data_IF_580554214454
#
_entry.id   IF_580554214454
#
_cell.length_a   1.000
_cell.length_b   1.000
_cell.length_c   1.000
_cell.angle_alpha   90.00
_cell.angle_beta   90.00
_cell.angle_gamma   90.00
#
_symmetry.space_group_name_H-M   'P 1'
#
loop_
_entity.id
_entity.type
_entity.pdbx_description
1 polymer ?
#
# COMPACT_ATOMS: atom_id res chain seq x y z
N UNK A 1 21.30 -41.05 -4.49
CA UNK A 1 22.20 -40.84 -4.16
C UNK A 1 22.59 -39.37 -4.73
N UNK A 2 23.35 -38.10 -3.91
CA UNK A 2 23.56 -36.85 -3.72
C UNK A 2 22.81 -36.13 -2.53
N UNK A 3 22.88 -36.25 -1.53
CA UNK A 3 22.75 -35.40 -0.28
C UNK A 3 23.32 -35.71 0.80
N UNK A 4 24.40 -36.67 0.95
CA UNK A 4 24.89 -36.75 1.73
C UNK A 4 25.90 -35.80 1.99
N UNK A 5 26.89 -35.43 0.99
CA UNK A 5 28.20 -34.28 0.75
C UNK A 5 27.60 -32.81 1.34
N UNK A 6 26.01 -32.61 1.11
CA UNK A 6 26.06 -31.21 1.29
C UNK A 6 25.22 -31.24 3.44
N UNK A 7 25.54 -32.29 4.00
CA UNK A 7 25.02 -32.12 5.13
C UNK A 7 26.18 -31.21 6.14
N UNK A 8 27.43 -31.63 5.95
CA UNK A 8 28.67 -30.89 6.35
C UNK A 8 28.23 -29.70 6.17
N UNK A 9 28.75 -29.02 5.13
CA UNK A 9 28.71 -27.61 4.83
C UNK A 9 27.46 -26.88 5.30
N UNK A 10 26.24 -27.66 5.25
CA UNK A 10 25.08 -26.88 5.68
C UNK A 10 25.34 -26.82 7.46
N UNK A 11 25.61 -27.48 8.41
CA UNK A 11 25.54 -27.51 9.54
C UNK A 11 26.71 -26.59 9.91
N UNK A 12 27.96 -26.62 9.41
CA UNK A 12 28.73 -25.75 9.58
C UNK A 12 28.37 -24.54 9.21
N UNK A 13 27.30 -23.98 8.26
CA UNK A 13 26.87 -22.81 7.87
C UNK A 13 25.70 -21.82 9.06
N UNK A 14 25.21 -23.32 9.20
CA UNK A 14 24.19 -22.78 10.68
C UNK A 14 25.21 -22.90 11.82
N UNK A 15 25.95 -23.55 12.34
CA UNK A 15 27.12 -23.04 13.55
C UNK A 15 27.78 -21.89 13.53
N UNK A 16 28.20 -21.76 12.17
CA UNK A 16 28.54 -20.01 12.16
C UNK A 16 27.50 -18.71 12.20
N UNK A 17 26.23 -18.97 11.61
CA UNK A 17 24.90 -18.71 11.85
C UNK A 17 24.59 -18.39 13.10
N UNK A 18 24.87 -19.25 14.19
CA UNK A 18 24.58 -19.39 15.17
C UNK A 18 25.44 -18.57 15.94
N UNK A 19 26.88 -18.59 16.23
CA UNK A 19 27.90 -17.87 16.35
C UNK A 19 27.83 -16.21 16.65
N UNK A 20 27.46 -16.32 14.85
CA UNK A 20 27.45 -14.87 14.71
C UNK A 20 25.81 -13.93 15.13
N UNK A 21 25.38 -14.72 15.22
CA UNK A 21 23.84 -14.16 16.26
C UNK A 21 24.24 -14.14 17.50
N UNK A 22 25.13 -14.99 18.12
CA UNK A 22 25.34 -15.23 19.38
C UNK A 22 26.18 -13.65 20.04
N UNK A 23 27.28 -13.56 18.58
CA UNK A 23 28.05 -12.00 19.22
C UNK A 23 27.23 -11.21 18.57
N UNK A 24 26.42 -10.90 17.66
CA UNK A 24 25.46 -10.02 17.80
C UNK A 24 24.54 -9.41 19.39
N UNK A 25 23.69 -10.60 19.37
CA UNK A 25 23.21 -10.13 20.88
C UNK A 25 23.80 -9.80 22.27
N UNK A 26 24.91 -10.16 21.93
CA UNK A 26 25.98 -9.91 23.32
C UNK A 26 26.48 -8.52 23.28
N UNK A 27 26.71 -8.10 22.16
CA UNK A 27 27.52 -6.89 22.15
C UNK A 27 26.20 -5.93 21.59
N UNK A 28 26.16 -4.77 22.30
CA UNK A 28 25.32 -3.70 21.68
C UNK A 28 26.01 -3.21 20.63
N UNK A 29 25.01 -2.72 19.60
CA UNK A 29 25.47 -2.09 18.46
C UNK A 29 26.04 -0.42 18.18
N UNK A 30 27.03 -0.49 17.96
CA UNK A 30 27.76 1.09 17.27
C UNK A 30 26.63 1.79 17.39
N UNK A 31 25.60 1.72 16.96
CA UNK A 31 24.38 2.64 16.59
C UNK A 31 23.65 2.53 18.04
N UNK A 32 23.71 1.50 18.62
CA UNK A 32 22.62 1.99 20.02
C UNK A 32 24.06 2.71 20.96
N UNK A 33 25.74 1.89 20.94
CA UNK A 33 26.34 2.75 21.65
C UNK A 33 26.46 4.64 21.28
N UNK A 34 26.19 4.97 20.18
CA UNK A 34 26.07 6.52 20.31
C UNK A 34 24.77 6.87 20.26
N UNK A 35 23.92 6.11 20.24
CA UNK A 35 22.60 6.68 20.92
C UNK A 35 22.37 6.85 22.56
N UNK A 36 23.02 6.25 23.28
CA UNK A 36 23.02 6.46 24.51
C UNK A 36 23.95 7.74 24.99
N UNK A 37 24.72 7.83 24.14
CA UNK A 37 25.97 9.08 24.26
C UNK A 37 25.02 10.63 24.06
N UNK A 38 24.39 10.14 22.79
CA UNK A 38 23.71 11.64 22.29
C UNK A 38 22.49 11.92 23.53
N UNK A 39 21.82 10.68 23.92
CA UNK A 39 20.59 10.97 25.04
C UNK A 39 21.38 11.57 26.03
N UNK A 40 22.76 11.40 26.68
CA UNK A 40 23.17 11.89 27.31
C UNK A 40 23.60 13.14 27.72
N UNK A 41 24.38 13.46 26.29
CA UNK A 41 24.77 14.74 26.17
C UNK A 41 23.71 16.09 26.00
N UNK A 42 22.71 15.84 25.37
CA UNK A 42 22.17 16.52 24.62
C UNK A 42 20.33 16.30 24.77
N UNK A 43 19.59 17.26 24.95
CA UNK A 43 17.82 17.01 25.51
C UNK A 43 17.72 16.97 24.18
N UNK A 44 17.00 15.87 24.08
CA UNK A 44 15.37 15.95 22.85
C UNK A 44 14.80 15.32 23.31
N UNK A 45 13.65 15.24 22.42
CA UNK A 45 12.61 15.41 22.72
C UNK A 45 12.09 14.43 22.05
N UNK A 46 12.33 13.77 20.79
CA UNK A 46 11.91 12.66 20.32
C UNK A 46 12.77 11.81 19.24
N UNK A 47 12.27 10.52 19.16
CA UNK A 47 13.77 9.91 18.40
C UNK A 47 12.47 8.87 17.04
N UNK A 48 13.03 9.43 16.26
CA UNK A 48 12.26 8.75 14.79
C UNK A 48 12.43 7.56 14.47
N UNK A 49 12.28 6.60 14.46
CA UNK A 49 12.65 5.08 13.83
C UNK A 49 11.89 5.23 12.43
N UNK A 50 12.75 4.67 11.56
CA UNK A 50 12.16 4.01 9.83
C UNK A 50 11.09 3.34 10.25
N UNK A 51 10.11 2.31 11.14
CA UNK A 51 9.54 1.85 11.29
C UNK A 51 8.61 1.34 12.48
N UNK A 52 7.46 0.90 12.51
CA UNK A 52 6.81 0.85 13.97
C UNK A 52 7.16 0.10 14.64
N UNK A 53 8.02 -1.14 14.13
CA UNK A 53 8.79 -2.36 15.21
C UNK A 53 9.68 -1.94 15.58
N UNK A 54 10.80 -1.00 14.68
CA UNK A 54 11.68 -0.92 15.54
C UNK A 54 11.43 0.83 16.95
N UNK A 55 10.31 1.35 16.36
CA UNK A 55 10.34 2.07 17.28
C UNK A 55 9.68 1.65 18.79
N UNK A 56 8.86 0.70 18.57
CA UNK A 56 8.66 -0.19 19.66
C UNK A 56 9.56 -0.87 20.37
N UNK A 57 10.51 -1.72 19.29
CA UNK A 57 11.68 -2.18 19.90
C UNK A 57 12.62 -1.65 20.92
N UNK A 58 12.59 -0.23 20.71
CA UNK A 58 13.73 0.69 20.78
C UNK A 58 12.76 1.04 22.17
N UNK A 59 11.50 1.56 21.80
CA UNK A 59 10.91 1.93 23.31
C UNK A 59 10.83 1.03 24.71
N UNK A 60 10.61 -0.32 24.22
CA UNK A 60 11.18 -1.20 25.19
C UNK A 60 12.33 -1.42 25.84
N UNK A 61 13.55 -0.84 25.28
CA UNK A 61 14.40 -1.55 24.99
C UNK A 61 15.21 0.06 26.40
N UNK A 62 14.56 0.99 26.06
CA UNK A 62 15.04 2.40 26.80
C UNK A 62 14.80 2.28 28.02
N UNK A 63 15.85 2.47 28.99
CA UNK A 63 15.88 2.23 30.43
C UNK A 63 14.99 3.75 30.79
N UNK A 64 13.42 3.24 31.39
CA UNK A 64 12.76 4.57 31.32
C UNK A 64 13.25 5.36 33.04
N UNK A 65 13.54 4.95 34.12
CA UNK A 65 14.63 5.97 34.84
C UNK A 65 16.11 6.77 34.52
N UNK A 66 16.84 5.61 33.54
CA UNK A 66 18.35 6.42 33.53
C UNK A 66 18.83 8.19 32.60
N UNK A 67 17.74 8.31 32.59
CA UNK A 67 17.76 9.95 31.91
C UNK A 67 16.98 11.23 32.03
N UNK A 68 17.66 11.88 32.60
CA UNK A 68 17.03 13.38 33.06
C UNK A 68 15.89 13.74 32.10
N UNK A 69 15.73 13.35 30.99
CA UNK A 69 14.71 13.54 29.83
C UNK A 69 14.35 12.10 28.99
N UNK A 70 13.07 11.97 29.08
CA UNK A 70 13.11 10.59 28.13
C UNK A 70 12.80 11.25 26.87
N UNK A 71 13.12 11.27 25.56
CA UNK A 71 12.53 11.38 24.37
C UNK A 71 11.25 10.44 24.41
N UNK A 72 10.08 10.82 23.58
CA UNK A 72 9.38 9.74 23.14
C UNK A 72 9.58 9.15 21.22
N UNK A 73 9.54 8.16 21.73
CA UNK A 73 10.01 7.45 20.44
C UNK A 73 8.61 6.99 19.42
N UNK A 74 9.11 7.72 18.66
CA UNK A 74 8.12 7.75 17.62
C UNK A 74 8.31 7.04 16.34
N UNK A 75 7.70 6.69 14.97
CA UNK A 75 7.32 6.30 13.65
C UNK A 75 7.64 7.19 12.92
N UNK A 76 8.63 7.04 11.85
CA UNK A 76 8.39 7.91 10.85
C UNK A 76 7.12 8.26 9.80
N UNK A 77 6.39 7.38 10.18
CA UNK A 77 4.87 7.35 9.80
C UNK A 77 4.10 8.47 10.81
N UNK A 78 4.76 9.00 11.85
CA UNK A 78 3.64 9.46 13.33
C UNK A 78 4.08 11.13 12.85
N UNK A 79 5.06 11.44 11.79
CA UNK A 79 5.82 12.40 12.28
C UNK A 79 4.79 13.31 10.98
N UNK A 80 3.71 14.02 11.69
CA UNK A 80 2.99 14.73 11.06
C UNK A 80 2.57 16.57 11.58
N UNK A 81 1.77 17.06 11.77
CA UNK A 81 1.23 18.61 11.91
C UNK A 81 1.21 18.63 13.82
N UNK A 82 0.81 17.39 14.24
CA UNK A 82 0.24 17.28 15.54
C UNK A 82 1.57 17.63 16.53
N UNK A 83 2.27 17.21 16.35
CA UNK A 83 4.11 17.54 16.44
C UNK A 83 4.14 19.25 16.55
N UNK A 84 3.36 20.12 16.01
CA UNK A 84 3.86 21.31 16.11
C UNK A 84 3.96 21.79 17.48
N UNK A 85 4.40 22.21 17.97
CA UNK A 85 4.99 23.11 19.15
C UNK A 85 5.26 24.32 19.05
N UNK A 86 4.68 25.55 20.25
CA UNK A 86 5.40 26.51 20.35
C UNK A 86 6.87 26.90 21.00
N UNK A 87 7.59 25.51 21.18
CA UNK A 87 8.81 25.05 21.47
C UNK A 87 9.44 24.77 20.88
N UNK A 88 10.86 25.22 20.92
CA UNK A 88 12.14 23.86 19.74
C UNK A 88 11.88 22.84 20.08
N UNK A 89 11.27 21.84 19.36
CA UNK A 89 11.49 20.72 19.14
C UNK A 89 13.07 20.04 18.77
N UNK A 90 13.62 18.78 19.31
CA UNK A 90 14.95 18.25 18.50
C UNK A 90 14.71 17.04 19.14
N UNK A 91 15.01 16.19 17.33
CA UNK A 91 14.77 15.10 17.42
C UNK A 91 16.35 14.36 16.82
N UNK A 92 16.48 13.32 17.11
CA UNK A 92 17.06 11.85 16.35
C UNK A 92 16.43 10.97 15.92
N UNK A 93 17.24 11.44 13.90
CA UNK A 93 16.84 9.98 13.52
C UNK A 93 17.54 9.06 13.28
N UNK A 94 17.05 7.57 13.47
CA UNK A 94 17.76 6.84 13.57
C UNK A 94 18.43 5.30 12.56
N UNK A 95 17.50 6.07 11.72
CA UNK A 95 18.18 5.39 10.13
C UNK A 95 16.96 5.92 8.71
N UNK A 96 17.49 5.20 8.06
CA UNK A 96 17.27 5.49 6.43
C UNK A 96 15.73 4.96 6.62
N UNK A 97 14.41 6.34 6.31
CA UNK A 97 13.49 5.82 5.53
C UNK A 97 12.97 6.50 4.06
N UNK A 98 13.37 5.77 3.50
CA UNK A 98 13.16 6.09 2.23
C UNK A 98 13.53 7.77 2.09
N UNK A 99 13.66 8.05 0.41
CA UNK A 99 13.65 9.32 0.11
C UNK A 99 12.86 10.38 0.36
N UNK A 100 11.56 10.17 0.12
CA UNK A 100 9.82 10.34 0.45
C UNK A 100 10.10 11.09 1.75
N UNK A 101 10.11 9.98 2.67
CA UNK A 101 9.72 10.39 4.26
C UNK A 101 10.64 11.20 4.56
N UNK A 102 12.22 11.19 4.26
CA UNK A 102 13.28 12.33 4.75
C UNK A 102 12.99 13.22 4.31
N UNK A 103 12.69 13.58 2.72
CA UNK A 103 12.70 14.76 2.45
C UNK A 103 11.20 15.25 3.08
N UNK A 104 10.01 14.88 3.02
CA UNK A 104 9.16 15.46 4.57
C UNK A 104 9.20 16.01 5.69
N UNK A 105 10.44 14.95 6.67
CA UNK A 105 11.00 15.52 7.88
C UNK A 105 11.91 16.72 7.77
N UNK A 106 12.57 16.52 6.42
CA UNK A 106 13.44 18.03 6.30
C UNK A 106 12.89 18.92 5.74
N UNK A 107 11.59 18.65 5.20
CA UNK A 107 10.86 20.32 4.59
C UNK A 107 9.52 20.47 5.45
N UNK A 108 9.25 19.61 6.71
CA UNK A 108 7.92 20.12 7.44
C UNK A 108 8.64 21.16 8.54
N UNK A 109 9.48 21.26 8.70
CA UNK A 109 10.47 22.76 9.64
C UNK A 109 9.46 22.01 11.23
N UNK A 110 9.60 20.55 11.26
CA UNK A 110 8.74 20.45 12.87
C UNK A 110 9.56 20.37 14.14
N UNK A 111 10.99 20.03 13.72
CA UNK A 111 12.65 20.07 14.45
C UNK A 111 13.30 21.48 14.03
N UNK A 112 13.70 21.92 15.12
CA UNK A 112 14.22 23.31 15.41
C UNK A 112 16.21 22.68 15.34
N UNK A 113 15.98 21.52 15.30
CA UNK A 113 17.36 19.96 15.59
C UNK A 113 17.02 18.88 15.19
N UNK A 114 17.82 18.41 13.76
CA UNK A 114 17.69 17.28 13.95
C UNK A 114 18.96 16.58 13.53
N UNK A 115 19.38 15.82 14.35
CA UNK A 115 20.34 14.95 14.15
C UNK A 115 20.48 13.58 13.66
N UNK A 116 20.84 12.74 13.02
CA UNK A 116 21.09 11.80 12.23
C UNK A 116 21.89 11.14 12.52
N UNK A 117 21.32 9.64 12.86
CA UNK A 117 22.20 8.25 13.30
C UNK A 117 22.56 7.63 12.01
N UNK A 118 23.50 7.53 10.81
CA UNK A 118 23.26 6.66 10.11
C UNK A 118 24.51 6.44 9.70
N UNK A 119 24.64 4.83 9.16
CA UNK A 119 25.28 4.25 9.02
C UNK A 119 26.15 4.54 7.86
N UNK A 120 27.76 4.39 7.86
CA UNK A 120 28.30 5.12 6.56
C UNK A 120 27.82 4.87 4.82
N UNK A 121 26.79 4.04 4.79
CA UNK A 121 25.90 3.18 3.87
C UNK A 121 24.89 4.55 3.49
N UNK A 122 24.23 4.79 4.63
CA UNK A 122 22.95 5.71 4.73
C UNK A 122 23.56 7.08 4.70
N UNK A 123 24.64 7.21 4.73
CA UNK A 123 25.29 8.82 4.86
C UNK A 123 25.62 9.03 3.44
N UNK A 124 25.67 7.68 2.79
CA UNK A 124 25.83 7.94 1.04
C UNK A 124 24.24 8.17 0.53
N UNK A 125 23.26 7.67 0.58
CA UNK A 125 22.16 7.93 0.32
C UNK A 125 21.37 9.14 0.35
N UNK A 126 21.90 9.79 1.33
CA UNK A 126 21.47 11.29 2.20
C UNK A 126 22.13 12.17 1.52
N UNK A 127 23.37 12.12 1.59
CA UNK A 127 24.53 12.75 0.78
C UNK A 127 23.84 13.21 -1.10
N UNK A 128 23.06 11.92 -1.70
CA UNK A 128 22.85 11.82 -2.93
C UNK A 128 21.58 12.31 -3.17
N UNK A 129 20.61 12.43 -2.19
CA UNK A 129 19.09 13.43 -1.88
C UNK A 129 19.77 14.29 -1.75
N UNK A 130 20.37 14.89 -0.95
CA UNK A 130 20.69 16.55 -1.05
C UNK A 130 21.58 17.39 -2.09
N UNK A 131 21.89 16.70 -2.90
CA UNK A 131 22.91 16.86 -3.80
C UNK A 131 22.09 16.87 -4.86
N UNK A 132 20.83 16.53 -5.02
CA UNK A 132 19.24 16.32 -5.83
C UNK A 132 18.65 17.31 -5.72
N UNK A 133 18.39 17.81 -4.48
CA UNK A 133 17.08 18.86 -3.74
C UNK A 133 17.97 19.80 -4.29
N UNK A 134 19.04 19.99 -4.02
CA UNK A 134 20.01 21.53 -3.93
C UNK A 134 19.86 21.77 -5.50
N UNK A 135 20.21 20.65 -6.90
CA UNK A 135 19.99 21.17 -8.26
C UNK A 135 18.35 21.71 -8.35
N UNK A 136 17.30 20.79 -7.60
CA UNK A 136 16.19 21.27 -8.01
C UNK A 136 15.44 22.60 -7.06
N UNK A 137 16.27 22.99 -6.16
CA UNK A 137 16.24 24.24 -5.53
C UNK A 137 16.72 25.32 -6.45
N UNK A 138 17.75 25.32 -7.29
CA UNK A 138 18.10 26.43 -8.33
C UNK A 138 17.23 27.02 -8.93
N UNK A 139 15.95 26.59 -8.74
CA UNK A 139 14.73 27.82 -9.24
C UNK A 139 13.72 28.00 -7.77
N UNK A 140 14.35 28.27 -6.72
CA UNK A 140 13.56 29.37 -5.93
C UNK A 140 15.31 30.14 -5.37
N UNK A 141 14.58 31.53 -6.23
CA UNK A 141 15.31 32.92 -6.25
C UNK A 141 15.13 33.34 -4.78
N UNK A 142 15.91 33.58 -4.01
CA UNK A 142 15.62 33.95 -2.38
C UNK A 142 15.84 35.77 -2.93
N UNK A 143 14.81 36.30 -2.64
CA UNK A 143 14.51 37.49 -2.83
C UNK A 143 15.75 38.32 -2.54
N UNK A 144 16.20 38.03 -1.27
CA UNK A 144 17.41 38.57 -0.83
C UNK A 144 18.66 37.92 -0.71
N UNK A 145 20.12 38.77 -1.34
CA UNK A 145 21.01 38.19 -0.75
C UNK A 145 21.82 38.48 -0.02
N UNK A 146 23.14 38.14 0.18
CA UNK A 146 24.20 38.81 1.46
C UNK A 146 23.96 40.40 0.76
N UNK A 147 23.88 40.56 -0.74
CA UNK A 147 23.95 42.28 -1.15
C UNK A 147 23.05 42.66 -1.29
N UNK A 148 21.77 42.24 -0.50
CA UNK A 148 20.28 42.60 -0.46
C UNK A 148 19.20 42.45 -1.41
N UNK A 149 17.96 42.79 -1.82
CA UNK A 149 16.85 42.77 -2.49
C UNK A 149 18.12 42.33 -4.18
N UNK A 150 17.64 40.81 -4.81
CA UNK A 150 18.05 40.74 -6.01
C UNK A 150 17.49 42.04 -6.95
N UNK A 151 18.50 42.51 -8.00
CA UNK A 151 17.77 43.49 -8.95
C UNK A 151 17.85 42.31 -10.34
N UNK A 152 17.19 42.81 -11.12
CA UNK A 152 16.98 41.47 -12.49
C UNK A 152 17.92 41.62 -13.45
N UNK A 153 19.49 42.10 -13.35
CA UNK A 153 20.04 42.15 -14.31
C UNK A 153 21.33 41.49 -14.45
N UNK A 154 21.75 40.50 -13.81
CA UNK A 154 23.52 40.32 -13.72
C UNK A 154 23.67 38.85 -13.63
N UNK A 155 24.25 38.43 -15.04
CA UNK A 155 24.64 36.70 -15.68
C UNK A 155 25.87 37.08 -15.41
N UNK A 156 26.21 35.49 -14.94
CA UNK A 156 27.44 34.86 -13.96
C UNK A 156 28.77 35.01 -15.13
N UNK A 157 30.07 34.89 -14.22
CA UNK A 157 30.68 33.94 -13.67
C UNK A 157 32.09 34.44 -12.57
N UNK A 158 32.75 33.69 -12.19
CA UNK A 158 31.87 32.53 -10.85
C UNK A 158 33.34 32.49 -9.76
N UNK A 159 32.48 32.26 -8.47
CA UNK A 159 33.20 31.75 -7.19
C UNK A 159 34.30 33.42 -6.42
N UNK A 160 34.45 33.42 -6.11
CA UNK A 160 34.25 32.61 -4.61
C UNK A 160 33.01 32.83 -2.99
N UNK A 161 32.98 32.21 -2.52
CA UNK A 161 32.32 30.75 -2.08
C UNK A 161 33.26 29.59 -1.47
N UNK A 162 34.02 31.02 -0.66
CA UNK A 162 35.59 29.88 -0.16
C UNK A 162 35.27 30.52 1.69
N UNK A 163 34.23 31.09 2.30
CA UNK A 163 34.47 31.91 3.34
C UNK A 163 32.84 31.25 4.27
N UNK A 164 32.11 30.63 4.19
CA UNK A 164 30.86 30.42 4.15
C UNK A 164 30.71 29.17 5.17
N UNK A 165 31.39 28.06 4.49
CA UNK A 165 31.79 26.91 5.41
C UNK A 165 33.32 26.13 4.85
N UNK A 166 33.86 26.59 6.26
CA UNK A 166 34.95 26.20 6.85
C UNK A 166 34.32 24.49 7.05
N UNK A 167 34.45 24.25 5.93
CA UNK A 167 34.68 22.92 6.13
C UNK A 167 36.06 22.15 6.33
N UNK A 168 36.22 22.07 7.64
CA UNK A 168 37.36 20.80 7.70
C UNK A 168 37.30 19.73 7.23
N UNK A 169 38.38 19.28 6.62
CA UNK A 169 38.85 18.31 5.56
C UNK A 169 37.44 17.55 4.98
N UNK A 170 37.66 18.18 3.65
CA UNK A 170 37.79 17.29 1.98
C UNK A 170 38.24 16.07 2.47
N UNK A 171 37.18 15.08 3.28
CA UNK A 171 37.45 13.60 2.57
C UNK A 171 37.60 13.56 1.51
N UNK A 172 39.34 13.97 0.53
CA UNK A 172 39.48 13.25 -0.88
C UNK A 172 38.87 11.64 -1.05
N UNK A 173 37.74 11.43 -1.05
CA UNK A 173 37.51 10.12 -1.67
C UNK A 173 37.27 10.76 -3.30
N UNK A 174 38.15 10.65 -3.77
CA UNK A 174 38.53 9.92 -5.30
C UNK A 174 37.02 8.94 -6.01
N UNK A 175 36.50 9.64 -6.82
CA UNK A 175 35.87 8.93 -7.25
C UNK A 175 34.57 8.00 -6.74
N UNK A 176 33.36 9.35 -6.20
CA UNK A 176 32.09 8.51 -6.17
C UNK A 176 30.95 8.67 -6.98
N UNK A 177 31.31 8.14 -8.56
CA UNK A 177 30.36 8.14 -9.58
C UNK A 177 28.91 8.14 -9.58
N UNK A 178 27.81 8.64 -9.69
CA UNK A 178 26.62 7.76 -10.61
C UNK A 178 25.72 7.48 -9.32
N UNK A 179 25.79 7.33 -8.22
CA UNK A 179 24.92 7.05 -7.58
C UNK A 179 23.45 8.11 -7.14
N UNK A 180 22.67 7.47 -7.84
CA UNK A 180 21.28 8.03 -7.65
C UNK A 180 20.46 7.19 -6.47
N UNK A 181 19.91 8.00 -5.11
CA UNK A 181 19.15 7.39 -4.68
C UNK A 181 17.89 6.58 -4.64
N UNK A 182 17.04 7.47 -5.60
CA UNK A 182 15.82 7.25 -6.26
C UNK A 182 15.94 6.20 -7.33
N UNK A 183 17.08 6.26 -7.76
CA UNK A 183 17.25 5.15 -9.35
C UNK A 183 17.47 4.13 -8.47
N UNK A 184 18.12 3.97 -7.46
CA UNK A 184 17.97 2.91 -6.63
C UNK A 184 17.02 2.05 -5.37
N UNK A 185 16.23 3.56 -4.96
CA UNK A 185 15.13 3.10 -4.67
C UNK A 185 14.06 2.40 -5.80
N UNK A 186 14.04 2.87 -6.82
CA UNK A 186 13.13 2.30 -8.01
C UNK A 186 13.50 1.11 -7.84
N UNK A 187 14.61 0.90 -8.54
CA UNK A 187 15.28 -0.38 -8.71
C UNK A 187 14.84 -1.62 -7.42
N UNK A 188 15.09 -1.16 -6.20
CA UNK A 188 14.76 -2.11 -5.17
C UNK A 188 13.22 -2.79 -5.13
N UNK A 189 12.42 -1.43 -5.45
CA UNK A 189 10.99 -1.33 -5.58
C UNK A 189 10.45 -2.53 -6.65
N UNK A 190 11.04 -2.34 -7.73
CA UNK A 190 10.70 -3.13 -8.82
C UNK A 190 11.42 -4.50 -8.88
N UNK A 191 12.30 -4.60 -7.93
CA UNK A 191 12.53 -6.19 -7.64
C UNK A 191 11.59 -6.66 -7.23
N UNK A 192 11.09 -6.11 -6.52
CA UNK A 192 10.21 -6.50 -4.81
C UNK A 192 8.63 -6.43 -5.61
N UNK A 193 8.42 -6.10 -6.56
CA UNK A 193 7.10 -5.50 -6.95
C UNK A 193 6.76 -6.03 -8.70
N UNK A 194 7.51 -6.19 -9.43
CA UNK A 194 7.89 -6.42 -10.40
C UNK A 194 6.52 -7.87 -11.34
N UNK A 195 5.95 -8.32 -10.29
CA UNK A 195 5.27 -9.18 -11.23
C UNK A 195 3.94 -8.73 -11.49
N UNK A 196 3.47 -7.53 -10.23
CA UNK A 196 2.18 -6.95 -10.34
C UNK A 196 2.22 -6.04 -11.49
N UNK A 197 2.90 -5.45 -12.01
CA UNK A 197 3.62 -4.80 -13.07
C UNK A 197 3.15 -5.80 -14.53
N UNK A 198 1.88 -5.22 -14.96
CA UNK A 198 1.19 -5.78 -16.74
C UNK A 198 2.50 -5.79 -17.55
N UNK A 199 3.50 -6.90 -18.05
CA UNK A 199 4.65 -7.35 -18.96
C UNK A 199 3.71 -7.97 -20.02
N UNK A 200 3.75 -6.86 -21.40
CA UNK A 200 3.35 -7.19 -22.54
C UNK A 200 1.98 -6.64 -23.48
N UNK A 201 0.87 -7.28 -22.56
CA UNK A 201 -0.51 -6.97 -23.34
C UNK A 201 -1.34 -6.12 -22.19
N UNK A 202 -0.89 -4.82 -22.89
CA UNK A 202 -2.15 -3.55 -22.63
C UNK A 202 -2.72 -3.30 -22.15
N UNK A 203 -4.49 -4.72 -22.57
CA UNK A 203 -5.13 -4.75 -23.06
C UNK A 203 -6.07 -4.69 -21.74
N UNK A 204 -5.60 -5.58 -20.34
CA UNK A 204 -5.90 -5.83 -19.38
C UNK A 204 -4.60 -5.21 -18.19
N UNK A 205 -4.02 -4.12 -18.52
CA UNK A 205 -3.43 -3.08 -17.81
C UNK A 205 -4.31 -2.14 -17.26
N UNK A 206 -3.97 -1.51 -15.88
CA UNK A 206 -4.92 -0.61 -15.75
C UNK A 206 -3.34 0.46 -14.96
N UNK A 207 -3.45 2.09 -15.25
CA UNK A 207 -2.73 2.99 -14.22
C UNK A 207 -3.35 3.02 -12.68
N UNK A 208 -2.27 2.60 -12.22
CA UNK A 208 -2.25 2.45 -10.40
C UNK A 208 -1.50 3.18 -9.84
N UNK A 209 -1.68 3.43 -8.84
CA UNK A 209 -0.36 3.83 -7.54
C UNK A 209 -0.25 3.00 -6.35
N UNK A 210 0.53 2.82 -5.85
CA UNK A 210 0.66 1.60 -4.80
C UNK A 210 1.50 2.51 -3.82
N UNK A 211 0.40 1.86 -2.55
CA UNK A 211 0.32 2.08 -0.80
C UNK A 211 0.70 1.29 -0.29
N UNK A 212 1.48 1.23 0.49
CA UNK A 212 2.24 0.94 0.94
C UNK A 212 2.23 1.14 3.12
N UNK A 213 1.09 -0.30 3.39
CA UNK A 213 1.31 0.22 4.97
C UNK A 213 1.67 -0.10 5.61
N UNK A 214 1.91 -0.22 6.91
CA UNK A 214 3.25 -0.36 7.85
C UNK A 214 3.23 -1.81 8.31
N UNK A 215 2.15 -2.75 8.27
CA UNK A 215 1.84 -4.08 7.97
C UNK A 215 2.09 -4.72 6.44
N UNK A 216 2.83 -5.85 6.69
CA UNK A 216 2.76 -6.79 5.53
C UNK A 216 2.54 -6.73 4.36
N UNK A 217 1.48 -5.45 4.58
CA UNK A 217 0.10 -5.17 2.90
C UNK A 217 0.65 -3.97 2.28
N UNK A 218 -0.12 -3.92 1.11
CA UNK A 218 0.34 -2.67 0.35
C UNK A 218 -1.11 -2.91 -0.60
N UNK A 219 -1.37 -2.06 -1.34
CA UNK A 219 -2.62 -2.11 -2.72
C UNK A 219 -2.17 -1.36 -3.22
N UNK A 220 -2.41 -1.59 -4.88
CA UNK A 220 -2.23 -0.77 -5.97
C UNK A 220 -4.01 -0.06 -6.06
N UNK A 221 -3.81 1.08 -6.31
CA UNK A 221 -4.94 1.70 -6.05
C UNK A 221 -5.40 2.48 -7.81
N UNK A 222 -6.43 2.37 -8.02
CA UNK A 222 -6.64 3.41 -9.22
C UNK A 222 -7.43 5.13 -8.76
N UNK A 223 -6.90 5.67 -9.67
CA UNK A 223 -7.39 7.32 -9.25
C UNK A 223 -8.83 7.40 -8.76
N UNK A 224 -9.67 6.47 -9.30
CA UNK A 224 -11.48 6.56 -8.68
C UNK A 224 -11.70 5.82 -7.40
N UNK A 225 -10.79 5.08 -6.88
CA UNK A 225 -10.97 4.36 -5.77
C UNK A 225 -11.14 5.54 -4.48
N UNK A 226 -11.44 5.03 -3.75
CA UNK A 226 -11.76 5.79 -2.13
C UNK A 226 -11.83 4.96 -1.02
N UNK A 227 -10.70 5.23 -0.37
CA UNK A 227 -10.60 5.25 1.31
C UNK A 227 -11.08 5.68 2.59
N UNK A 228 -11.83 4.51 3.24
CA UNK A 228 -12.17 5.14 4.45
C UNK A 228 -11.20 5.62 5.22
N UNK A 229 -11.01 6.93 5.92
CA UNK A 229 -9.99 7.85 6.60
C UNK A 229 -10.60 7.75 7.81
N UNK A 230 -10.05 7.08 9.08
CA UNK A 230 -10.64 6.93 10.31
C UNK A 230 -9.95 7.88 11.52
N UNK A 231 -8.96 8.90 10.81
CA UNK A 231 -8.02 9.70 11.64
C UNK A 231 -8.60 10.01 12.67
N UNK A 232 -9.68 10.69 12.49
CA UNK A 232 -10.33 11.42 13.61
C UNK A 232 -10.92 10.68 14.71
N UNK A 233 -11.88 9.18 14.35
CA UNK A 233 -12.11 8.74 15.48
C UNK A 233 -10.84 8.27 16.62
N UNK A 234 -9.96 7.71 16.06
CA UNK A 234 -8.21 7.70 16.80
C UNK A 234 -8.03 8.70 17.63
N UNK A 235 -7.80 10.04 17.37
CA UNK A 235 -7.63 10.72 17.30
C UNK A 235 -8.39 12.15 18.59
N UNK A 236 -9.98 11.69 18.46
CA UNK A 236 -10.85 12.21 19.62
C UNK A 236 -11.53 11.37 20.09
N UNK A 237 -11.65 9.97 20.04
CA UNK A 237 -12.62 9.08 20.48
C UNK A 237 -14.16 9.63 20.68
N UNK A 238 -14.54 10.39 19.72
CA UNK A 238 -15.39 11.34 19.43
C UNK A 238 -16.53 10.32 18.74
N UNK A 239 -17.50 10.26 19.28
CA UNK A 239 -19.15 9.70 18.59
C UNK A 239 -19.28 10.05 17.51
N UNK A 240 -19.00 11.78 16.96
CA UNK A 240 -19.71 11.95 15.71
C UNK A 240 -18.08 12.49 14.93
N UNK A 241 -17.35 12.06 15.03
CA UNK A 241 -16.05 12.21 14.02
C UNK A 241 -16.41 11.79 12.70
N UNK A 242 -16.27 12.62 11.45
CA UNK A 242 -16.96 12.76 10.31
C UNK A 242 -15.75 11.34 9.57
N UNK A 243 -16.31 10.78 9.16
CA UNK A 243 -15.97 9.13 8.11
C UNK A 243 -15.31 9.33 6.88
N UNK A 244 -14.70 10.27 6.56
CA UNK A 244 -14.85 10.98 4.98
C UNK A 244 -13.99 9.85 4.25
N UNK A 245 -14.55 9.56 2.56
CA UNK A 245 -13.70 9.11 1.74
C UNK A 245 -13.13 10.23 0.97
N UNK A 246 -11.70 9.40 0.94
CA UNK A 246 -10.54 10.11 0.33
C UNK A 246 -10.28 9.28 -1.27
N UNK A 247 -9.50 10.13 -2.04
CA UNK A 247 -8.72 9.47 -2.59
C UNK A 247 -7.29 9.41 -2.57
N UNK A 248 -6.53 8.33 -3.66
CA UNK A 248 -5.09 8.23 -3.43
C UNK A 248 -4.27 9.65 -2.90
N UNK A 249 -4.85 10.99 -3.84
CA UNK A 249 -4.12 12.11 -3.58
C UNK A 249 -4.47 12.84 -2.40
N UNK A 250 -5.32 12.39 -1.93
CA UNK A 250 -6.14 13.01 -0.46
C UNK A 250 -5.16 12.27 0.55
N UNK A 251 -4.57 11.54 0.45
CA UNK A 251 -3.70 10.29 1.17
C UNK A 251 -2.43 11.10 1.90
N UNK A 252 -2.31 10.92 3.26
CA UNK A 252 -1.20 11.19 3.41
C UNK A 252 -0.48 10.28 4.17
N UNK A 253 1.04 10.05 4.55
CA UNK A 253 1.96 8.92 4.90
C UNK A 253 1.26 9.18 6.50
N UNK A 254 0.70 8.50 7.44
CA UNK A 254 0.30 8.21 8.78
C UNK A 254 -1.21 8.34 9.01
N UNK A 255 -1.95 8.37 7.01
CA UNK A 255 -3.68 8.19 7.78
C UNK A 255 -3.94 6.90 7.99
N UNK A 256 -4.52 6.87 8.63
CA UNK A 256 -5.57 5.31 8.81
C UNK A 256 -6.62 5.30 8.28
N UNK A 257 -6.37 4.09 7.61
CA UNK A 257 -7.65 3.83 6.61
C UNK A 257 -8.42 2.63 7.37
N UNK A 258 -9.75 2.72 6.98
CA UNK A 258 -10.38 0.89 7.42
C UNK A 258 -10.67 0.61 5.59
N UNK A 259 -10.54 -0.69 5.47
CA UNK A 259 -10.65 -1.23 4.21
C UNK A 259 -12.11 -2.79 4.61
N UNK A 260 -13.50 -2.41 4.34
CA UNK A 260 -14.51 -3.07 4.37
C UNK A 260 -14.04 -4.36 3.38
N UNK A 261 -14.38 -5.23 4.02
CA UNK A 261 -14.15 -6.75 3.19
C UNK A 261 -15.80 -7.87 3.72
N UNK A 262 -16.49 -7.79 2.47
CA UNK A 262 -18.06 -8.15 2.71
C UNK A 262 -17.83 -8.98 1.74
N UNK A 263 -18.22 -10.52 2.25
CA UNK A 263 -18.25 -11.52 1.56
C UNK A 263 -19.65 -11.69 0.62
N UNK A 264 -19.81 -11.88 -0.57
CA UNK A 264 -20.28 -12.35 -1.24
C UNK A 264 -21.46 -12.72 -1.24
N UNK A 265 -21.94 -13.77 -0.05
CA UNK A 265 -22.76 -14.37 0.45
C UNK A 265 -23.68 -13.51 1.19
N UNK A 266 -23.17 -12.92 2.27
CA UNK A 266 -23.47 -12.00 2.98
C UNK A 266 -24.59 -10.80 1.81
N UNK A 267 -23.38 -10.94 0.88
CA UNK A 267 -24.67 -9.80 0.10
C UNK A 267 -25.91 -10.30 -0.52
N UNK A 268 -25.73 -11.88 -1.12
CA UNK A 268 -27.12 -12.53 -1.51
C UNK A 268 -28.03 -12.42 -0.60
N UNK A 269 -27.42 -12.74 0.55
CA UNK A 269 -28.41 -12.86 1.87
C UNK A 269 -28.93 -11.60 1.64
N UNK A 270 -28.52 -10.37 2.51
CA UNK A 270 -29.31 -9.13 2.37
C UNK A 270 -30.16 -8.78 1.09
N UNK A 271 -29.81 -8.86 -0.23
CA UNK A 271 -30.43 -9.02 -1.68
C UNK A 271 -31.71 -9.86 -1.34
N UNK A 272 -31.48 -11.01 -0.42
CA UNK A 272 -32.92 -11.76 -0.30
C UNK A 272 -33.97 -11.29 0.48
N UNK A 273 -33.19 -10.84 1.73
CA UNK A 273 -33.99 -9.94 2.73
C UNK A 273 -34.94 -9.06 2.59
N UNK A 274 -34.46 -8.21 1.54
CA UNK A 274 -34.45 -6.63 1.46
C UNK A 274 -35.42 -6.72 0.28
N UNK A 275 -35.50 -7.71 -0.77
CA UNK A 275 -36.42 -7.77 -2.33
C UNK A 275 -37.62 -8.43 -1.57
N UNK A 276 -38.52 -8.10 -3.12
CA UNK A 276 -39.74 -8.93 -2.86
C UNK A 276 -39.47 -9.62 -3.58
N UNK A 277 -39.92 -10.91 -2.81
CA UNK A 277 -39.88 -12.71 -2.86
C UNK A 277 -40.11 -12.60 -4.86
N UNK A 278 -41.85 -12.12 -5.31
CA UNK A 278 -42.10 -12.40 -6.66
C UNK A 278 -40.88 -11.51 -7.81
N UNK A 279 -40.66 -10.57 -7.36
CA UNK A 279 -39.49 -9.91 -8.38
C UNK A 279 -38.24 -10.36 -8.38
N UNK A 280 -37.69 -10.78 -7.19
CA UNK A 280 -36.43 -11.85 -6.93
C UNK A 280 -36.32 -12.71 -7.46
N UNK A 281 -37.19 -13.49 -7.47
CA UNK A 281 -37.70 -15.00 -8.30
C UNK A 281 -37.63 -15.03 -10.01
N UNK A 282 -38.14 -13.69 -10.60
CA UNK A 282 -38.62 -13.40 -11.65
C UNK A 282 -36.68 -12.99 -12.52
N UNK A 283 -36.08 -11.97 -11.78
CA UNK A 283 -34.73 -11.45 -11.83
C UNK A 283 -33.30 -13.20 -11.75
N UNK A 284 -33.75 -13.83 -10.75
CA UNK A 284 -33.35 -14.91 -10.29
C UNK A 284 -33.55 -15.89 -11.62
N UNK A 285 -34.53 -16.33 -12.34
CA UNK A 285 -35.06 -16.86 -13.17
C UNK A 285 -33.65 -16.64 -14.94
N UNK A 286 -33.62 -15.19 -14.88
CA UNK A 286 -33.08 -14.85 -16.10
C UNK A 286 -31.47 -14.54 -15.76
N UNK A 287 -31.54 -14.34 -14.79
CA UNK A 287 -29.74 -14.82 -14.24
C UNK A 287 -29.10 -15.95 -14.26
N UNK A 288 -29.93 -17.17 -13.93
CA UNK A 288 -29.31 -18.24 -13.63
C UNK A 288 -29.87 -19.09 -15.24
N UNK A 289 -30.20 -18.52 -15.91
CA UNK A 289 -30.64 -19.41 -16.97
C UNK A 289 -29.50 -19.78 -18.02
N UNK A 290 -28.18 -18.45 -18.06
CA UNK A 290 -27.30 -18.53 -19.36
C UNK A 290 -26.42 -19.31 -18.26
N UNK A 291 -26.06 -19.40 -17.14
CA UNK A 291 -25.21 -20.38 -16.44
C UNK A 291 -25.96 -21.60 -16.33
N UNK A 292 -27.03 -22.11 -16.13
CA UNK A 292 -27.58 -23.45 -16.22
C UNK A 292 -27.33 -23.73 -17.71
N UNK A 293 -27.61 -23.81 -18.54
CA UNK A 293 -26.89 -23.85 -19.96
C UNK A 293 -26.17 -24.20 -20.13
N UNK A 294 -24.96 -23.23 -19.78
CA UNK A 294 -23.45 -23.38 -19.96
C UNK A 294 -23.13 -25.11 -19.26
N UNK A 295 -23.42 -24.98 -18.29
CA UNK A 295 -23.38 -26.62 -16.88
C UNK A 295 -23.68 -27.18 -17.41
N UNK A 296 -25.15 -27.50 -18.33
CA UNK A 296 -25.33 -28.50 -18.83
C UNK A 296 -25.06 -28.79 -20.02
N UNK A 297 -24.28 -27.60 -20.69
CA UNK A 297 -23.94 -28.34 -22.18
C UNK A 297 -22.12 -28.55 -21.66
N UNK A 298 -21.81 -27.85 -20.53
CA UNK A 298 -20.34 -28.58 -20.29
C UNK A 298 -20.59 -30.32 -19.68
N UNK A 299 -21.70 -30.52 -18.58
CA UNK A 299 -21.94 -32.00 -18.77
C UNK A 299 -22.16 -32.25 -19.65
N UNK A 300 -22.62 -32.47 -20.95
CA UNK A 300 -23.20 -33.12 -22.12
C UNK A 300 -21.74 -33.34 -22.91
N UNK A 301 -20.58 -32.48 -22.96
CA UNK A 301 -19.21 -32.84 -23.05
C UNK A 301 -18.15 -33.63 -22.61
N UNK A 302 -18.82 -34.27 -21.54
CA UNK A 302 -17.94 -35.14 -20.48
C UNK A 302 -17.35 -34.32 -19.62
N UNK A 303 -17.39 -32.88 -19.18
CA UNK A 303 -16.66 -32.18 -18.94
C UNK A 303 -15.50 -31.90 -19.29
N UNK A 304 -15.46 -31.94 -20.80
CA UNK A 304 -13.97 -31.53 -21.15
C UNK A 304 -14.06 -30.01 -21.29
N UNK A 305 -13.28 -29.35 -20.48
CA UNK A 305 -12.81 -27.92 -20.45
C UNK A 305 -12.00 -27.12 -21.55
N UNK A 306 -11.23 -27.84 -22.30
CA UNK A 306 -10.63 -27.48 -23.47
C UNK A 306 -11.85 -27.71 -24.73
N UNK A 307 -12.63 -28.36 -24.27
CA UNK A 307 -13.35 -28.62 -25.82
C UNK A 307 -14.81 -27.29 -25.62
N UNK A 308 -14.73 -27.19 -24.18
CA UNK A 308 -16.01 -26.14 -24.13
C UNK A 308 -15.37 -24.23 -24.47
N UNK A 309 -14.08 -24.06 -23.81
CA UNK A 309 -13.43 -23.11 -23.97
C UNK A 309 -12.97 -22.95 -26.10
N UNK A 310 -12.65 -24.05 -26.74
CA UNK A 310 -12.92 -24.31 -28.58
C UNK A 310 -14.15 -23.81 -28.75
N UNK A 311 -15.38 -24.27 -28.42
CA UNK A 311 -16.55 -24.26 -28.81
C UNK A 311 -17.02 -22.87 -28.86
N UNK A 312 -16.47 -21.99 -27.62
CA UNK A 312 -16.81 -20.94 -27.47
C UNK A 312 -16.37 -19.95 -28.33
N UNK A 313 -15.02 -20.23 -28.17
CA UNK A 313 -14.06 -19.12 -29.34
C UNK A 313 -14.76 -19.12 -31.03
N UNK A 314 -15.03 -20.48 -31.11
CA UNK A 314 -15.63 -20.77 -32.63
C UNK A 314 -16.85 -19.77 -32.40
N UNK A 315 -17.61 -19.83 -31.73
CA UNK A 315 -19.02 -19.00 -31.59
C UNK A 315 -18.40 -17.12 -30.88
N UNK A 316 -16.96 -17.24 -31.59
CA UNK A 316 -16.86 -15.30 -31.15
C UNK A 316 -16.55 -15.10 -29.89
N UNK A 317 -16.78 -16.14 -28.75
CA UNK A 317 -16.03 -15.80 -27.24
C UNK A 317 -14.70 -15.04 -27.62
N UNK A 318 -14.41 -14.19 -27.40
CA UNK A 318 -12.56 -13.30 -26.97
C UNK A 318 -12.34 -13.58 -25.48
N UNK A 319 -13.27 -14.61 -24.61
CA UNK A 319 -12.80 -14.46 -23.00
C UNK A 319 -11.72 -15.49 -22.65
N UNK A 320 -10.59 -15.22 -22.20
CA UNK A 320 -9.40 -16.10 -21.51
C UNK A 320 -10.06 -17.48 -20.40
N UNK A 321 -9.26 -18.38 -20.79
CA UNK A 321 -10.03 -19.25 -20.02
C UNK A 321 -10.58 -19.24 -18.51
N UNK A 322 -9.52 -18.57 -17.78
CA UNK A 322 -9.99 -18.44 -16.98
C UNK A 322 -11.40 -17.24 -16.17
N UNK A 323 -11.34 -16.73 -17.29
CA UNK A 323 -12.86 -16.23 -16.94
C UNK A 323 -14.43 -17.38 -17.03
N UNK A 324 -13.83 -18.41 -18.61
CA UNK A 324 -14.59 -19.16 -18.83
C UNK A 324 -15.17 -19.90 -17.81
N UNK A 325 -13.51 -20.38 -16.83
CA UNK A 325 -13.68 -21.40 -15.74
C UNK A 325 -14.34 -20.70 -14.75
N UNK A 326 -14.10 -19.52 -14.20
CA UNK A 326 -14.86 -18.46 -13.48
C UNK A 326 -16.06 -18.81 -13.28
N UNK A 327 -16.54 -18.32 -15.00
CA UNK A 327 -18.55 -18.86 -14.77
C UNK A 327 -19.20 -19.88 -14.20
N UNK A 328 -18.45 -21.35 -14.33
CA UNK A 328 -18.36 -22.39 -14.02
C UNK A 328 -18.83 -22.07 -12.66
N UNK A 329 -17.36 -21.90 -12.19
CA UNK A 329 -17.22 -22.15 -10.55
C UNK A 329 -17.81 -21.35 -9.80
N UNK A 330 -17.92 -20.04 -10.18
CA UNK A 330 -18.34 -18.88 -9.35
C UNK A 330 -19.72 -18.90 -9.00
N UNK A 331 -20.44 -19.48 -8.39
CA UNK A 331 -21.62 -19.42 -7.72
C UNK A 331 -22.48 -18.04 -7.52
N UNK A 332 -21.75 -17.14 -7.33
CA UNK A 332 -22.03 -16.31 -7.09
C UNK A 332 -21.63 -14.96 -8.15
N UNK A 333 -21.29 -15.41 -9.28
CA UNK A 333 -21.78 -15.19 -10.46
C UNK A 333 -22.68 -14.29 -10.71
N UNK A 334 -22.71 -13.13 -10.91
CA UNK A 334 -24.55 -12.55 -11.86
C UNK A 334 -24.55 -13.17 -13.19
N UNK A 335 -22.99 -12.51 -13.74
CA UNK A 335 -23.58 -12.75 -15.54
C UNK A 335 -22.22 -12.32 -16.18
N UNK A 336 -22.05 -12.47 -17.56
CA UNK A 336 -21.46 -12.26 -18.27
C UNK A 336 -21.29 -10.82 -18.32
N UNK A 337 -20.21 -10.14 -18.85
CA UNK A 337 -19.94 -8.36 -18.98
C UNK A 337 -20.59 -8.14 -20.27
N UNK A 338 -20.64 -8.56 -21.04
CA UNK A 338 -21.03 -8.32 -22.76
C UNK A 338 -21.74 -9.18 -23.08
N UNK A 339 -22.76 -8.71 -24.35
CA UNK A 339 -23.58 -9.55 -24.58
C UNK A 339 -23.46 -10.50 -25.66
N UNK A 340 -21.99 -10.10 -26.54
CA UNK A 340 -21.57 -11.06 -27.41
C UNK A 340 -21.24 -12.08 -26.43
N UNK A 341 -20.62 -12.52 -25.01
CA UNK A 341 -20.64 -13.52 -23.97
C UNK A 341 -21.90 -14.21 -24.45
N UNK A 342 -22.91 -13.56 -24.46
CA UNK A 342 -24.69 -14.14 -24.23
C UNK A 342 -25.10 -14.80 -25.43
N UNK A 343 -24.71 -13.88 -26.21
CA UNK A 343 -24.71 -15.03 -27.72
C UNK A 343 -23.63 -16.30 -27.90
N UNK A 344 -22.81 -15.63 -27.47
CA UNK A 344 -21.91 -17.28 -27.80
C UNK A 344 -22.72 -18.39 -27.08
N UNK A 345 -22.61 -18.38 -25.86
CA UNK A 345 -23.11 -19.39 -24.95
C UNK A 345 -24.71 -19.67 -25.52
N UNK A 346 -25.31 -18.64 -26.06
CA UNK A 346 -26.98 -19.59 -26.10
C UNK A 346 -26.69 -19.87 -27.70
N UNK A 347 -25.64 -19.87 -28.81
CA UNK A 347 -25.25 -20.64 -29.54
C UNK A 347 -24.71 -21.88 -29.24
N UNK A 348 -23.58 -21.50 -28.42
CA UNK A 348 -23.21 -22.81 -27.92
C UNK A 348 -24.37 -24.14 -27.20
N UNK A 349 -25.06 -23.50 -26.58
CA UNK A 349 -25.65 -24.35 -25.77
C UNK A 349 -27.37 -24.90 -26.86
N UNK A 350 -27.14 -24.09 -27.84
CA UNK A 350 -28.12 -23.85 -29.39
C UNK A 350 -29.56 -23.67 -28.05
N UNK A 351 -29.47 -22.99 -27.56
CA UNK A 351 -30.56 -22.27 -26.39
C UNK A 351 -31.59 -20.87 -27.31
N UNK A 352 -32.71 -21.34 -27.79
CA UNK A 352 -33.35 -20.17 -28.44
C UNK A 352 -33.99 -19.44 -27.66
N UNK A 353 -34.16 -19.68 -26.34
CA UNK A 353 -35.15 -19.15 -25.23
C UNK A 353 -33.88 -17.94 -24.89
N UNK A 354 -32.75 -18.41 -24.95
CA UNK A 354 -31.82 -17.51 -24.21
C UNK A 354 -31.47 -16.34 -25.26
N UNK A 355 -31.18 -16.68 -26.98
CA UNK A 355 -31.27 -15.92 -27.71
C UNK A 355 -32.17 -14.77 -28.02
N UNK A 356 -33.40 -15.16 -28.07
CA UNK A 356 -34.12 -14.55 -27.92
C UNK A 356 -34.78 -13.61 -26.77
N UNK A 357 -34.08 -13.93 -25.71
CA UNK A 357 -33.80 -12.86 -24.18
C UNK A 357 -33.18 -12.54 -23.43
N UNK A 358 -32.12 -12.19 -24.57
CA UNK A 358 -31.03 -11.60 -24.02
C UNK A 358 -30.85 -10.09 -23.80
N UNK A 359 -31.87 -9.43 -24.21
CA UNK A 359 -31.77 -7.82 -23.48
C UNK A 359 -32.79 -8.48 -21.89
N UNK A 360 -33.18 -8.88 -21.87
CA UNK A 360 -34.20 -9.52 -20.42
C UNK A 360 -33.31 -9.88 -19.56
N UNK A 361 -32.20 -10.86 -19.85
CA UNK A 361 -31.28 -11.26 -19.21
C UNK A 361 -30.08 -9.99 -18.85
N UNK A 362 -30.07 -9.41 -19.73
CA UNK A 362 -29.12 -8.21 -19.63
C UNK A 362 -29.53 -7.21 -18.26
N UNK A 363 -31.04 -6.83 -18.58
CA UNK A 363 -31.96 -6.25 -17.95
C UNK A 363 -31.97 -6.78 -16.43
N UNK A 364 -32.00 -8.43 -15.94
CA UNK A 364 -31.96 -9.09 -14.99
C UNK A 364 -30.71 -8.72 -14.40
N UNK A 365 -29.48 -9.13 -14.48
CA UNK A 365 -28.45 -8.77 -14.66
C UNK A 365 -27.80 -7.65 -14.19
N UNK A 366 -28.12 -6.62 -14.81
CA UNK A 366 -28.05 -5.06 -14.45
C UNK A 366 -28.67 -4.71 -12.89
N UNK A 367 -29.95 -5.09 -13.02
CA UNK A 367 -30.89 -5.21 -11.70
C UNK A 367 -30.59 -6.00 -10.26
N UNK A 368 -29.72 -7.27 -11.20
CA UNK A 368 -28.82 -7.65 -9.61
C UNK A 368 -27.73 -6.72 -9.14
N UNK A 369 -26.90 -6.68 -10.10
CA UNK A 369 -25.87 -5.51 -9.95
C UNK A 369 -26.33 -4.68 -8.74
N UNK A 370 -27.04 -3.92 -9.27
CA UNK A 370 -27.92 -2.57 -8.56
C UNK A 370 -28.30 -3.49 -7.04
N UNK A 371 -29.09 -3.88 -7.07
CA UNK A 371 -29.60 -4.38 -5.65
C UNK A 371 -28.39 -5.06 -4.54
N UNK A 372 -26.87 -5.51 -5.19
CA UNK A 372 -25.77 -5.93 -4.10
C UNK A 372 -25.05 -4.97 -4.52
N UNK A 373 -25.29 -3.95 -5.15
CA UNK A 373 -24.51 -2.52 -4.72
C UNK A 373 -25.20 -1.55 -3.74
N UNK A 374 -26.49 -1.72 -3.22
CA UNK A 374 -26.95 -1.22 -2.56
C UNK A 374 -27.26 -1.92 -1.19
N UNK A 375 -26.95 -3.37 -1.39
CA UNK A 375 -27.02 -3.93 -0.14
C UNK A 375 -25.70 -3.86 0.30
N UNK A 376 -24.33 -3.68 -0.83
CA UNK A 376 -23.19 -3.17 0.02
C UNK A 376 -22.84 -1.93 0.69
N UNK A 377 -23.30 -1.11 -0.09
CA UNK A 377 -23.63 0.44 1.05
C UNK A 377 -24.47 0.14 2.23
N UNK A 378 -25.36 -0.46 2.43
CA UNK A 378 -26.10 -1.09 3.77
C UNK A 378 -24.88 -1.21 4.19
N UNK A 379 -24.50 -2.69 3.77
CA UNK A 379 -23.31 -2.77 5.14
C UNK A 379 -22.24 -1.56 5.47
N UNK A 380 -22.02 -1.52 4.26
CA UNK A 380 -20.79 0.44 4.42
C UNK A 380 -21.15 0.53 5.49
N UNK A 381 -22.72 1.44 5.38
CA UNK A 381 -23.53 2.24 6.30
C UNK A 381 -23.20 1.30 7.94
N UNK A 382 -23.90 0.24 7.98
CA UNK A 382 -23.81 -0.54 9.40
C UNK A 382 -22.36 -0.30 9.72
N UNK A 383 -21.49 -0.81 8.76
CA UNK A 383 -20.04 -1.17 9.35
C UNK A 383 -19.76 0.59 9.98
N UNK A 384 -19.61 1.68 9.41
CA UNK A 384 -19.35 3.18 9.71
C UNK A 384 -19.76 3.23 10.93
N UNK A 385 -21.34 2.61 11.53
CA UNK A 385 -21.90 3.42 12.42
C UNK A 385 -21.56 2.09 13.43
N UNK A 386 -20.64 0.92 13.24
CA UNK A 386 -20.33 0.34 14.43
C UNK A 386 -18.93 0.68 14.51
N UNK A 387 -18.07 1.33 13.49
CA UNK A 387 -16.73 1.57 13.66
C UNK A 387 -16.46 2.47 14.84
N UNK A 388 -17.21 3.55 15.04
CA UNK A 388 -17.43 4.04 15.86
C UNK A 388 -17.22 4.00 17.51
N UNK A 389 -17.55 2.78 17.58
CA UNK A 389 -17.90 2.04 19.36
C UNK A 389 -16.57 0.93 19.28
N UNK A 390 -15.95 0.78 18.26
CA UNK A 390 -14.51 -0.68 17.91
C UNK A 390 -13.38 0.12 18.08
N UNK A 391 -13.61 0.83 17.05
CA UNK A 391 -12.03 1.12 17.11
C UNK A 391 -10.78 1.95 17.98
N UNK A 392 -9.99 1.62 18.58
CA UNK A 392 -9.32 2.10 19.73
C UNK A 392 -7.74 2.01 18.69
N UNK A 393 -6.25 2.78 18.70
CA UNK A 393 -5.27 2.81 19.00
C UNK A 393 -4.46 1.34 18.60
N UNK A 394 -4.88 0.41 19.43
CA UNK A 394 -5.03 -1.19 19.62
C UNK A 394 -4.67 -2.24 18.36
N UNK A 395 -5.92 -1.60 17.62
CA UNK A 395 -7.01 -2.46 16.57
C UNK A 395 -6.14 -1.47 15.45
N UNK A 396 -4.99 -0.69 15.19
CA UNK A 396 -4.09 -0.37 13.70
C UNK A 396 -3.19 -1.49 13.74
N UNK A 397 -3.42 -2.04 12.27
CA UNK A 397 -2.35 -2.61 11.78
C UNK A 397 -3.30 -3.92 11.55
N UNK A 398 -4.61 -4.24 12.20
CA UNK A 398 -5.49 -5.49 12.62
C UNK A 398 -6.54 -5.90 11.75
N UNK A 399 -7.28 -7.52 11.48
CA UNK A 399 -8.47 -7.19 10.97
C UNK A 399 -9.33 -7.91 12.39
N UNK A 400 -10.27 -7.44 12.10
CA UNK A 400 -12.05 -7.04 12.76
C UNK A 400 -12.53 -8.10 11.90
N UNK A 401 -13.18 -8.82 12.49
CA UNK A 401 -14.46 -9.67 12.10
C UNK A 401 -15.37 -8.93 13.02
N UNK A 402 -16.90 -8.45 12.07
CA UNK A 402 -17.98 -8.40 12.08
C UNK A 402 -18.98 -9.10 12.18
N UNK A 403 -19.88 -10.25 12.76
CA UNK A 403 -21.02 -11.13 12.78
C UNK A 403 -21.97 -9.96 11.83
N UNK A 404 -22.29 -10.96 10.97
CA UNK A 404 -23.45 -11.17 9.37
C UNK A 404 -22.87 -9.86 8.96
N UNK A 405 -21.94 -9.16 9.12
CA UNK A 405 -21.37 -7.71 7.75
C UNK A 405 -19.86 -8.01 7.52
N UNK A 406 -19.05 -9.19 7.79
CA UNK A 406 -17.92 -9.13 7.03
C UNK A 406 -16.44 -8.89 8.22
N UNK A 407 -15.53 -8.48 7.39
CA UNK A 407 -14.36 -8.09 8.22
C UNK A 407 -14.34 -6.54 7.88
N UNK A 408 -13.18 -5.99 8.88
CA UNK A 408 -12.23 -4.86 8.76
C UNK A 408 -11.28 -4.62 9.10
N UNK A 409 -10.42 -4.11 7.93
CA UNK A 409 -8.87 -4.43 8.29
C UNK A 409 -8.22 -2.53 8.53
N UNK A 410 -8.08 -2.56 9.15
CA UNK A 410 -7.56 -1.17 9.59
C UNK A 410 -5.77 -0.89 9.42
N UNK A 411 -5.26 -0.27 8.79
CA UNK A 411 -4.32 -0.19 8.26
C UNK A 411 -3.76 1.51 8.31
N UNK A 412 -2.58 1.59 8.37
CA UNK A 412 -1.94 2.40 8.23
C UNK A 412 -1.14 2.80 7.69
N UNK A 413 -0.80 3.80 6.67
CA UNK A 413 -0.04 4.36 5.63
C UNK A 413 1.23 4.75 5.72
N UNK A 414 2.26 4.21 5.95
CA UNK A 414 3.99 4.22 5.90
C UNK A 414 4.13 4.81 4.26
N UNK A 415 3.82 4.53 2.95
CA UNK A 415 4.53 5.22 2.21
C UNK A 415 3.26 5.36 1.38
N UNK A 416 3.40 6.38 0.17
CA UNK A 416 2.39 6.08 -1.16
C UNK A 416 3.56 6.18 -2.40
N UNK A 417 3.95 5.60 -3.64
CA UNK A 417 4.39 5.51 -4.51
C UNK A 417 4.29 6.82 -5.04
N UNK A 418 5.29 7.50 -5.37
CA UNK A 418 5.10 8.74 -6.44
C UNK A 418 4.78 8.50 -7.73
N UNK A 419 4.80 7.64 -8.25
CA UNK A 419 4.52 7.02 -9.62
C UNK A 419 3.79 6.22 -9.92
N UNK A 420 2.95 6.38 -11.07
CA UNK A 420 1.66 5.33 -11.80
C UNK A 420 2.82 4.66 -12.67
N UNK A 421 1.80 3.66 -12.14
CA UNK A 421 2.55 2.55 -12.62
C UNK A 421 1.28 1.38 -13.40
N UNK A 422 1.73 0.74 -14.52
CA UNK A 422 0.90 -0.24 -15.51
C UNK A 422 0.86 -1.45 -15.25
N UNK A 423 -0.48 -1.83 -14.30
CA UNK A 423 -0.73 -2.74 -12.95
C UNK A 423 -2.12 -3.99 -13.77
N UNK A 424 -1.35 -5.07 -13.59
CA UNK A 424 -2.58 -6.35 -14.29
C UNK A 424 -4.11 -5.75 -13.48
N UNK A 425 -4.85 -5.71 -14.05
CA UNK A 425 -6.46 -5.27 -13.35
C UNK A 425 -6.74 -6.32 -12.54
N UNK A 426 -6.13 -8.00 -12.28
CA UNK A 426 -6.60 -8.55 -11.58
C UNK A 426 -5.92 -7.89 -9.89
N UNK A 427 -4.64 -7.61 -9.78
CA UNK A 427 -4.35 -7.07 -8.93
C UNK A 427 -4.63 -5.19 -8.87
N UNK A 428 -5.56 -4.27 -9.54
CA UNK A 428 -6.12 -3.66 -8.78
C UNK A 428 -6.85 -3.17 -7.88
N UNK A 429 -7.14 -2.61 -6.78
CA UNK A 429 -7.75 -2.43 -5.88
C UNK A 429 -7.94 -3.59 -4.79
N UNK A 430 -6.69 -4.28 -4.60
CA UNK A 430 -7.04 -5.38 -4.02
C UNK A 430 -6.11 -5.12 -2.89
N UNK A 431 -6.28 -5.38 -1.79
CA UNK A 431 -4.74 -5.84 -0.85
C UNK A 431 -4.21 -7.49 -0.94
N UNK A 432 -3.08 -6.98 -0.94
CA UNK A 432 -1.82 -7.37 -1.41
C UNK A 432 -1.04 -7.65 0.05
N UNK A 433 -0.69 -8.84 -0.05
CA UNK A 433 0.53 -8.91 0.89
C UNK A 433 2.18 -9.37 0.18
N UNK A 434 3.09 -8.30 1.33
CA UNK A 434 4.90 -8.93 0.61
C UNK A 434 5.06 -10.00 0.67
N UNK A 435 5.76 -10.90 -0.46
CA UNK A 435 6.05 -11.73 -0.15
C UNK A 435 7.59 -11.42 0.42
N UNK A 436 7.71 -12.51 1.88
CA UNK A 436 9.17 -12.06 2.31
C UNK A 436 10.26 -12.77 0.98
N UNK A 437 10.92 -11.70 0.96
CA UNK A 437 12.31 -12.30 0.32
C UNK A 437 13.42 -12.68 1.31
#
# INVERSE_FOLDING_TARGET
MWLSDSHKPIEESISLLKSVIEKFASSPSEKCARLKVLMNATQYDYIICPTEEEAKALDISLPKPAYTHSPKVISVADVNDNLLSNKPIKGILTGWAKSNNINRILSSFLFSELTVLFYQFENKYYNSLQRRNRQYSENIKATINIKGIRSVGESEKPKGFSDLYLGDEVVSTISESSFDILDFEFKLDNAQYSKYIAKGNMIDSIKAKRIVFESDFFIYTTESHKFLVINELIKKHSAKANLHRRKVEGLQTGDVIALINTDRDILVELVEKNTNTKELASVKQWTELWKNLLKEYFASIGNDFKKLVEDLRNNDCKKHEVTIRTWLQDENRIGPNDDSDLISIALVTNSQELLDNISKVRDSISKMVGWRMQAADYISNQIKSKIHKIIDDSLINSKVEIEGLGSITILKVNNISNNWEEIDVRYSNKLLQKENI
#
